data_IF_094678177910
#
_entry.id   IF_094678177910
#
_cell.length_a   1.000
_cell.length_b   1.000
_cell.length_c   1.000
_cell.angle_alpha   90.00
_cell.angle_beta   90.00
_cell.angle_gamma   90.00
#
_symmetry.space_group_name_H-M   'P 1'
#
loop_
_entity.id
_entity.type
_entity.pdbx_description
1 polymer ?
#
# COMPACT_ATOMS: atom_id res chain seq x y z
N UNK A 1 11.04 -26.21 0.54
CA UNK A 1 11.44 -24.71 0.40
C UNK A 1 11.04 -23.68 -0.31
N UNK A 2 10.73 -24.22 -1.62
CA UNK A 2 9.45 -22.80 -2.50
C UNK A 2 8.68 -22.57 -1.70
N UNK A 3 7.68 -23.29 -0.62
CA UNK A 3 6.40 -22.94 -0.16
C UNK A 3 6.58 -21.79 0.77
N UNK A 4 8.13 -22.36 1.23
CA UNK A 4 8.01 -21.19 2.49
C UNK A 4 8.55 -20.33 1.96
N UNK A 5 9.61 -19.54 1.25
CA UNK A 5 9.64 -18.50 0.55
C UNK A 5 8.29 -17.61 -0.26
N UNK A 6 7.45 -18.44 -0.47
CA UNK A 6 6.41 -17.66 -1.24
C UNK A 6 5.56 -17.01 -0.16
N UNK A 7 5.22 -18.00 0.94
CA UNK A 7 4.65 -17.61 2.35
C UNK A 7 5.11 -16.43 2.94
N UNK A 8 6.28 -16.41 3.04
CA UNK A 8 6.91 -15.40 3.62
C UNK A 8 7.28 -13.81 2.61
N UNK A 9 7.25 -13.90 1.38
CA UNK A 9 7.37 -12.76 0.35
C UNK A 9 5.94 -12.29 0.60
N UNK A 10 4.80 -13.18 0.84
CA UNK A 10 3.39 -12.73 0.80
C UNK A 10 2.88 -12.10 1.93
N UNK A 11 3.45 -12.37 3.23
CA UNK A 11 3.51 -11.74 4.40
C UNK A 11 3.96 -10.43 4.40
N UNK A 12 5.33 -10.63 3.83
CA UNK A 12 5.98 -9.27 3.78
C UNK A 12 5.64 -8.05 3.19
N UNK A 13 5.02 -8.29 1.62
CA UNK A 13 4.49 -7.33 0.61
C UNK A 13 3.16 -7.02 1.84
N UNK A 14 2.49 -7.95 2.45
CA UNK A 14 1.25 -7.94 2.80
C UNK A 14 1.50 -6.91 4.31
N UNK A 15 2.82 -6.94 4.79
CA UNK A 15 2.72 -6.52 5.77
C UNK A 15 3.37 -4.95 5.11
N UNK A 16 4.09 -4.89 4.72
CA UNK A 16 4.71 -3.43 3.83
C UNK A 16 3.46 -3.26 3.21
N UNK A 17 2.36 -3.44 2.39
CA UNK A 17 1.31 -2.73 2.03
C UNK A 17 0.22 -2.05 3.53
N UNK A 18 -0.75 -2.80 4.29
CA UNK A 18 -0.70 -2.41 5.44
C UNK A 18 -0.08 -1.08 5.76
N UNK A 19 1.23 -1.22 6.42
CA UNK A 19 2.41 -0.28 7.18
C UNK A 19 2.08 1.06 6.41
N UNK A 20 2.01 0.95 4.90
CA UNK A 20 2.61 2.01 4.02
C UNK A 20 0.82 2.39 3.83
N UNK A 21 -0.09 1.72 3.48
CA UNK A 21 -1.71 2.32 3.84
C UNK A 21 -1.73 3.24 4.78
N UNK A 22 -1.43 2.72 5.78
CA UNK A 22 -1.81 3.32 7.11
C UNK A 22 -1.15 4.42 7.28
N UNK A 23 0.26 4.53 7.18
CA UNK A 23 1.07 5.51 7.25
C UNK A 23 0.79 6.54 6.17
N UNK A 24 -0.13 6.48 5.10
CA UNK A 24 -0.29 7.51 3.91
C UNK A 24 -1.45 7.74 4.40
N UNK A 25 -2.65 6.65 4.85
CA UNK A 25 -3.72 7.45 5.58
C UNK A 25 -3.83 8.42 6.58
N UNK A 26 -2.83 7.75 7.52
CA UNK A 26 -2.51 8.70 8.67
C UNK A 26 -2.29 10.14 8.42
N UNK A 27 -1.00 10.31 7.69
CA UNK A 27 -0.26 11.45 7.21
C UNK A 27 -1.27 12.40 6.30
N UNK A 28 -2.15 11.87 5.27
CA UNK A 28 -3.20 12.53 4.65
C UNK A 28 -4.18 13.06 5.89
N UNK A 29 -4.63 12.38 6.83
CA UNK A 29 -5.51 13.10 7.95
C UNK A 29 -5.34 13.92 8.23
N UNK A 30 -3.46 14.13 8.87
CA UNK A 30 -2.74 14.81 9.95
C UNK A 30 -2.24 16.07 8.73
N UNK A 31 -1.90 15.97 7.76
CA UNK A 31 -1.18 16.85 7.18
C UNK A 31 -1.97 17.68 5.57
N UNK A 32 -2.70 16.99 5.31
CA UNK A 32 -3.63 17.52 4.36
C UNK A 32 -5.21 18.30 4.86
N UNK A 33 -5.52 19.06 4.32
CA UNK A 33 -6.87 19.31 4.43
C UNK A 33 -7.48 18.99 2.55
N UNK A 34 -9.17 18.41 2.55
CA UNK A 34 -9.78 18.31 3.63
C UNK A 34 -9.31 16.91 4.51
N UNK A 35 -9.60 16.68 5.37
CA UNK A 35 -9.21 15.55 6.57
C UNK A 35 -10.18 14.09 6.30
N UNK A 36 -10.82 14.62 5.91
CA UNK A 36 -11.91 13.62 5.14
C UNK A 36 -11.38 12.58 3.97
N UNK A 37 -10.64 13.41 2.92
CA UNK A 37 -9.57 12.63 1.89
C UNK A 37 -8.37 11.13 2.63
N UNK A 38 -8.06 11.08 4.12
CA UNK A 38 -7.29 10.80 4.53
C UNK A 38 -8.20 9.32 4.98
N UNK A 39 -9.42 9.73 5.53
CA UNK A 39 -10.54 8.38 6.20
C UNK A 39 -11.16 7.96 4.49
N UNK A 40 -11.34 8.40 3.67
CA UNK A 40 -11.40 7.72 2.41
C UNK A 40 -10.41 7.14 1.53
N UNK A 41 -9.03 7.46 2.02
CA UNK A 41 -7.89 7.07 1.80
C UNK A 41 -7.71 5.80 2.16
N UNK A 42 -8.60 5.40 3.69
CA UNK A 42 -8.65 3.94 4.54
C UNK A 42 -9.54 3.29 3.95
N UNK A 43 -10.97 3.59 3.55
CA UNK A 43 -11.76 2.94 2.27
C UNK A 43 -11.52 2.68 1.62
N UNK A 44 -11.08 3.05 0.80
CA UNK A 44 -11.00 2.97 -0.45
C UNK A 44 -9.46 3.05 -0.77
N UNK A 45 -8.32 1.95 -0.80
CA UNK A 45 -7.01 1.89 -1.19
C UNK A 45 -6.43 2.12 -2.34
N UNK A 46 -7.12 2.40 -3.91
CA UNK A 46 -6.34 2.89 -4.42
C UNK A 46 -6.08 4.43 -4.29
N UNK A 47 -7.22 5.04 -3.58
CA UNK A 47 -7.43 6.35 -3.36
C UNK A 47 -6.41 6.97 -3.07
N UNK A 48 -5.86 6.28 -2.06
CA UNK A 48 -4.33 6.67 -1.02
C UNK A 48 -2.95 7.15 -2.37
N UNK A 49 -2.75 6.39 -3.02
CA UNK A 49 -1.33 6.46 -3.84
C UNK A 49 -1.92 8.09 -4.52
N UNK A 50 -3.38 7.85 -4.80
CA UNK A 50 -3.33 9.08 -6.28
C UNK A 50 -3.50 10.47 -5.56
N UNK A 51 -3.99 10.17 -4.05
CA UNK A 51 -3.98 11.52 -3.09
C UNK A 51 -2.37 11.67 -2.76
N UNK A 52 -1.73 10.51 -2.48
CA UNK A 52 0.13 11.07 -2.12
C UNK A 52 1.02 11.73 -3.58
N UNK A 53 0.48 11.03 -4.46
CA UNK A 53 0.69 11.74 -5.60
C UNK A 53 0.81 13.12 -6.13
N UNK A 54 -0.59 13.13 -5.71
CA UNK A 54 -0.87 14.90 -5.71
C UNK A 54 -0.47 15.63 -5.22
N UNK A 55 -0.33 15.07 -3.77
CA UNK A 55 0.56 15.65 -2.41
C UNK A 55 2.03 16.04 -2.87
N UNK A 56 2.82 15.19 -3.72
CA UNK A 56 4.02 15.04 -3.69
C UNK A 56 4.68 14.17 -3.39
N UNK A 57 3.86 13.42 -2.61
CA UNK A 57 4.60 12.18 -1.45
C UNK A 57 4.82 11.09 -2.32
N UNK A 58 6.11 11.37 -3.83
CA UNK A 58 6.04 9.92 -4.77
C UNK A 58 6.77 8.27 -3.75
N UNK A 59 7.57 9.26 -2.97
CA UNK A 59 8.56 8.01 -2.66
C UNK A 59 7.30 7.28 -1.86
N UNK A 60 6.29 7.41 -0.89
CA UNK A 60 5.50 6.40 -0.87
C UNK A 60 4.05 6.06 -1.08
N UNK A 61 3.57 6.91 -2.54
CA UNK A 61 3.19 6.38 -3.74
C UNK A 61 3.85 4.82 -4.04
N UNK A 62 4.76 4.95 -4.85
CA UNK A 62 5.92 4.33 -5.45
C UNK A 62 6.17 3.26 -4.18
N UNK A 63 6.32 3.29 -2.94
CA UNK A 63 5.88 1.99 -2.04
C UNK A 63 4.78 1.16 -2.12
N UNK A 64 3.86 1.99 -2.38
CA UNK A 64 2.56 1.53 -1.99
C UNK A 64 2.24 0.38 -3.20
N UNK A 65 2.57 1.62 -4.71
CA UNK A 65 2.37 0.44 -5.49
C UNK A 65 3.20 -0.43 -6.04
N UNK A 66 4.40 -0.39 -5.60
CA UNK A 66 5.45 -1.67 -5.62
C UNK A 66 5.13 -2.99 -4.87
N UNK A 67 4.29 -2.37 -3.41
CA UNK A 67 4.03 -3.27 -2.55
C UNK A 67 3.01 -4.35 -3.47
N UNK A 68 1.91 -3.40 -3.82
CA UNK A 68 0.17 -3.89 -5.17
C UNK A 68 0.99 -4.69 -5.91
N UNK A 69 2.09 -4.44 -6.45
CA UNK A 69 2.45 -5.19 -7.88
C UNK A 69 3.28 -6.74 -7.03
N UNK A 70 3.91 -6.34 -5.84
CA UNK A 70 5.19 -7.80 -5.38
C UNK A 70 3.54 -8.56 -4.80
N UNK A 71 2.48 -8.26 -4.17
CA UNK A 71 1.62 -8.72 -3.43
C UNK A 71 0.40 -9.79 -4.91
N UNK A 72 0.89 -9.28 -5.94
CA UNK A 72 0.28 -9.94 -6.77
C UNK A 72 0.60 -10.62 -7.68
N UNK A 73 1.89 -10.06 -8.08
CA UNK A 73 2.93 -11.42 -8.44
C UNK A 73 3.15 -12.61 -7.30
N UNK A 74 3.14 -12.53 -6.34
CA UNK A 74 3.66 -13.44 -5.15
C UNK A 74 2.42 -14.13 -5.04
N UNK A 75 0.73 -13.92 -5.36
CA UNK A 75 -0.42 -14.37 -5.05
C UNK A 75 -0.73 -15.10 -6.55
N UNK A 76 -0.18 -15.00 -7.80
CA UNK A 76 -0.42 -15.51 -8.70
C UNK A 76 0.30 -16.72 -8.46
N UNK A 77 2.02 -16.52 -8.38
CA UNK A 77 2.59 -17.49 -8.18
C UNK A 77 1.95 -18.89 -7.53
N UNK A 78 1.27 -17.94 -5.70
CA UNK A 78 0.70 -19.10 -5.17
C UNK A 78 -0.34 -20.21 -5.38
N UNK A 79 -1.27 -19.27 -6.52
CA UNK A 79 -2.45 -19.86 -7.06
C UNK A 79 -1.71 -20.53 -8.13
N UNK A 80 -0.68 -20.97 -8.51
CA UNK A 80 -0.53 -21.99 -9.98
C UNK A 80 0.50 -23.02 -8.92
#
# INVERSE_FOLDING_TARGET
MKDIVVVAVLVLAFATLVTVHLALGLRLVLRTRPRWRGVLALVVPPLAPIWAFREGWRKSGAAWIGAVVVYLAALVVAQR
#
